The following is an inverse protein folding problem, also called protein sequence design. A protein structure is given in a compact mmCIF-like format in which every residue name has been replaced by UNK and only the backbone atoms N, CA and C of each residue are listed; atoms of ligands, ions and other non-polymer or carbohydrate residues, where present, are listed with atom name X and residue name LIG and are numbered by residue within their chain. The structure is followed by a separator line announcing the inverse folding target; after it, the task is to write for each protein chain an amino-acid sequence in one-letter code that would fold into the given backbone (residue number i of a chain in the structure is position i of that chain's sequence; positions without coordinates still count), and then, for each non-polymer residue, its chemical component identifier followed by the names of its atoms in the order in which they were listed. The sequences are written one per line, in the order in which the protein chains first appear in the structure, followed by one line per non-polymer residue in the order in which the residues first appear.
data_IF_608302079683
#
_entry.id   IF_608302079683
#
_cell.length_a   1.000
_cell.length_b   1.000
_cell.length_c   1.000
_cell.angle_alpha   90.00
_cell.angle_beta   90.00
_cell.angle_gamma   90.00
#
_symmetry.space_group_name_H-M   'P 1'
#
loop_
_entity.id
_entity.type
_entity.pdbx_description
1 polymer ?
#
# COMPACT_ATOMS: atom_id res chain seq x y z
N UNK A 1 -46.12 9.70 -26.59
CA UNK A 1 -46.88 9.89 -28.05
C UNK A 1 -46.00 8.54 -28.20
N UNK A 2 -45.41 8.03 -28.30
CA UNK A 2 -45.42 6.41 -28.71
C UNK A 2 -45.62 5.59 -28.19
N UNK A 3 -46.37 5.08 -27.35
CA UNK A 3 -46.59 4.31 -26.72
C UNK A 3 -48.53 3.82 -27.48
N UNK A 4 -49.15 4.77 -27.43
CA UNK A 4 -50.38 4.90 -28.09
C UNK A 4 -50.49 4.55 -29.72
N UNK A 5 -49.29 5.55 -30.37
CA UNK A 5 -49.27 5.44 -31.45
C UNK A 5 -49.07 3.39 -32.47
N UNK A 6 -48.15 3.01 -31.34
CA UNK A 6 -47.83 1.56 -31.71
C UNK A 6 -48.49 0.58 -31.30
N UNK A 7 -49.59 1.16 -30.39
CA UNK A 7 -50.63 0.78 -29.45
C UNK A 7 -51.65 0.37 -31.15
N UNK A 8 -52.14 1.48 -31.89
CA UNK A 8 -52.72 1.91 -32.55
C UNK A 8 -52.72 1.10 -34.22
N UNK A 9 -51.27 1.47 -34.35
CA UNK A 9 -50.52 0.59 -36.29
C UNK A 9 -50.16 -0.72 -35.68
N UNK A 10 -49.92 -1.48 -34.36
CA UNK A 10 -49.55 -2.75 -34.28
C UNK A 10 -50.49 -3.70 -33.32
N UNK A 11 -51.16 -3.14 -32.70
CA UNK A 11 -52.13 -4.59 -32.05
C UNK A 11 -53.75 -4.26 -32.26
N UNK A 12 -53.64 -2.85 -32.33
CA UNK A 12 -55.36 -2.27 -32.94
C UNK A 12 -56.18 -3.02 -33.79
N UNK A 13 -57.44 -2.82 -33.82
CA UNK A 13 -57.98 -3.17 -35.14
C UNK A 13 -59.47 -2.28 -35.18
N UNK A 14 -60.01 -2.19 -36.53
CA UNK A 14 -61.38 -1.43 -36.51
C UNK A 14 -62.57 -2.25 -35.32
N UNK A 15 -62.00 -3.49 -34.84
CA UNK A 15 -63.03 -4.05 -34.19
C UNK A 15 -62.73 -4.04 -32.36
N UNK A 16 -61.38 -3.42 -31.90
CA UNK A 16 -61.07 -2.92 -30.56
C UNK A 16 -62.16 -2.26 -29.66
N UNK A 17 -62.35 -3.14 -28.42
CA UNK A 17 -63.18 -2.43 -27.20
C UNK A 17 -62.20 -1.72 -26.46
N UNK A 18 -62.46 -1.67 -25.17
CA UNK A 18 -61.92 -0.98 -23.90
C UNK A 18 -61.08 -2.29 -23.56
N UNK A 19 -61.44 -3.19 -23.70
CA UNK A 19 -60.64 -4.46 -23.24
C UNK A 19 -59.14 -4.69 -23.84
N UNK A 20 -59.69 -4.76 -24.93
CA UNK A 20 -58.42 -5.22 -25.88
C UNK A 20 -57.65 -3.58 -26.81
N UNK A 21 -57.93 -2.43 -26.04
CA UNK A 21 -57.49 -1.36 -26.26
C UNK A 21 -56.48 -1.28 -25.13
N UNK A 22 -56.78 -1.46 -23.72
CA UNK A 22 -55.60 -1.55 -22.53
C UNK A 22 -54.61 -2.88 -23.11
N UNK A 23 -55.34 -4.10 -23.59
CA UNK A 23 -53.79 -5.03 -23.76
C UNK A 23 -53.33 -5.05 -24.82
N UNK A 24 -53.77 -3.84 -26.01
CA UNK A 24 -52.68 -3.39 -26.88
C UNK A 24 -52.10 -2.61 -26.46
N UNK A 25 -52.17 -1.63 -25.86
CA UNK A 25 -51.26 -0.55 -24.72
C UNK A 25 -50.49 -0.60 -23.88
N UNK A 26 -50.90 -1.86 -23.31
CA UNK A 26 -49.81 -2.64 -22.44
C UNK A 26 -49.15 -3.38 -22.93
N UNK A 27 -49.19 -4.18 -24.33
CA UNK A 27 -48.33 -4.82 -25.28
C UNK A 27 -47.35 -3.55 -25.86
N UNK A 28 -47.80 -2.86 -26.52
CA UNK A 28 -47.12 -1.79 -26.92
C UNK A 28 -46.35 -1.01 -26.11
N UNK A 29 -46.44 -0.84 -24.64
CA UNK A 29 -45.53 -0.17 -23.43
C UNK A 29 -44.70 -1.04 -23.32
N UNK A 30 -45.02 -2.82 -23.21
CA UNK A 30 -43.92 -3.85 -22.91
C UNK A 30 -42.60 -3.81 -23.73
N UNK A 31 -43.23 -3.85 -25.24
CA UNK A 31 -42.34 -3.45 -26.33
C UNK A 31 -41.57 -2.61 -26.81
N UNK A 32 -41.94 -1.50 -25.69
CA UNK A 32 -40.61 -0.11 -26.29
C UNK A 32 -39.89 -0.28 -25.02
N UNK A 33 -40.40 -0.60 -24.09
CA UNK A 33 -39.79 -0.36 -22.20
C UNK A 33 -39.81 -1.58 -21.45
N UNK A 34 -40.69 -2.58 -21.83
CA UNK A 34 -40.86 -3.66 -21.02
C UNK A 34 -41.48 -3.73 -20.04
N UNK A 35 -42.20 -4.79 -19.72
CA UNK A 35 -43.43 -5.49 -19.00
C UNK A 35 -43.29 -4.70 -17.40
N UNK A 36 -41.92 -4.65 -16.82
CA UNK A 36 -41.89 -3.90 -15.74
C UNK A 36 -41.38 -2.37 -15.98
N UNK A 37 -41.79 -1.58 -16.52
CA UNK A 37 -41.42 -0.39 -16.74
C UNK A 37 -42.69 0.28 -16.25
N UNK A 38 -42.23 1.09 -15.46
CA UNK A 38 -43.43 2.66 -15.03
C UNK A 38 -43.90 2.82 -16.07
N UNK A 39 -43.65 2.64 -17.35
CA UNK A 39 -44.60 3.53 -18.54
C UNK A 39 -45.60 2.45 -18.31
N UNK A 40 -45.56 0.80 -18.65
CA UNK A 40 -46.26 -0.04 -18.72
C UNK A 40 -47.54 -0.29 -17.11
N UNK A 41 -46.60 0.26 -16.24
CA UNK A 41 -47.39 0.36 -15.00
C UNK A 41 -48.64 1.92 -15.36
N UNK A 42 -47.81 2.97 -15.65
CA UNK A 42 -48.71 4.29 -15.74
C UNK A 42 -49.57 4.20 -16.62
N UNK A 43 -49.41 3.21 -18.14
CA UNK A 43 -50.94 3.15 -18.61
C UNK A 43 -51.74 2.15 -18.17
N UNK A 44 -51.38 1.27 -17.71
CA UNK A 44 -52.10 0.00 -17.09
C UNK A 44 -52.98 0.91 -16.06
N UNK A 45 -51.94 1.69 -15.25
CA UNK A 45 -53.11 2.53 -14.18
C UNK A 45 -53.83 3.48 -14.88
N UNK A 46 -53.76 4.24 -15.90
CA UNK A 46 -54.49 5.09 -16.80
C UNK A 46 -56.38 4.24 -17.28
N UNK A 47 -56.13 3.23 -17.20
CA UNK A 47 -56.98 2.15 -17.49
C UNK A 47 -57.85 1.55 -16.64
N UNK A 48 -56.66 1.39 -15.48
CA UNK A 48 -57.76 0.86 -14.51
C UNK A 48 -58.63 2.31 -13.79
N UNK A 49 -58.39 3.48 -13.84
CA UNK A 49 -58.83 5.18 -13.15
C UNK A 49 -60.06 5.12 -14.26
N UNK A 50 -60.43 4.35 -15.58
CA UNK A 50 -61.18 4.38 -16.31
C UNK A 50 -62.19 2.99 -16.24
N UNK A 51 -62.34 2.34 -15.15
CA UNK A 51 -63.13 1.06 -14.88
C UNK A 51 -62.31 -0.15 -15.68
N UNK A 52 -61.36 0.18 -16.42
CA UNK A 52 -60.78 -0.93 -17.09
C UNK A 52 -59.68 -1.81 -16.96
N UNK A 53 -59.93 -3.03 -16.35
CA UNK A 53 -58.77 -3.81 -15.41
C UNK A 53 -58.39 -3.54 -14.90
N UNK A 54 -57.37 -3.67 -13.77
CA UNK A 54 -57.16 -4.07 -12.28
C UNK A 54 -56.04 -2.67 -12.59
N UNK A 55 -55.27 -2.12 -11.42
CA UNK A 55 -53.92 -1.20 -11.17
C UNK A 55 -53.08 -2.12 -11.35
N UNK A 56 -51.93 -1.23 -11.78
CA UNK A 56 -50.60 -2.38 -11.80
C UNK A 56 -49.67 -1.50 -10.84
N UNK A 57 -49.17 -2.30 -10.08
CA UNK A 57 -48.62 -1.26 -9.00
C UNK A 57 -46.82 -2.04 -10.02
N UNK A 58 -45.86 -0.41 -9.89
CA UNK A 58 -44.61 -1.02 -10.35
C UNK A 58 -44.23 -1.41 -9.91
N UNK A 59 -43.29 -2.39 -10.46
CA UNK A 59 -42.24 -2.77 -9.35
C UNK A 59 -40.67 -1.96 -8.86
N UNK A 60 -40.89 -2.41 -7.42
CA UNK A 60 -40.31 -1.72 -6.56
C UNK A 60 -39.01 -2.02 -6.97
N UNK A 61 -37.64 -1.25 -7.34
CA UNK A 61 -36.52 -1.15 -7.46
C UNK A 61 -35.78 -2.89 -8.18
N UNK A 62 -36.32 -2.32 -9.34
CA UNK A 62 -35.77 -3.35 -10.76
C UNK A 62 -33.92 -3.34 -10.94
N UNK A 63 -33.51 -2.47 -10.32
CA UNK A 63 -32.12 -2.53 -9.98
C UNK A 63 -31.49 -3.27 -8.72
N UNK A 64 -30.20 -3.94 -8.67
CA UNK A 64 -29.71 -4.68 -7.80
C UNK A 64 -27.98 -4.76 -8.01
N UNK A 65 -27.67 -3.86 -7.15
CA UNK A 65 -26.24 -4.24 -6.98
C UNK A 65 -25.19 -4.71 -5.86
N UNK A 66 -24.69 -5.36 -6.49
CA UNK A 66 -24.00 -6.83 -5.48
C UNK A 66 -22.88 -5.84 -4.89
N UNK A 67 -23.00 -6.08 -3.37
CA UNK A 67 -22.15 -5.34 -2.62
C UNK A 67 -20.73 -6.36 -2.80
N UNK A 68 -19.53 -5.33 -3.52
CA UNK A 68 -18.33 -5.69 -3.38
C UNK A 68 -17.66 -6.36 -2.45
N UNK A 69 -17.95 -6.02 -0.92
CA UNK A 69 -17.57 -6.34 0.23
C UNK A 69 -16.18 -4.65 0.33
N UNK A 70 -15.96 -4.95 1.48
CA UNK A 70 -15.31 -3.75 1.99
C UNK A 70 -13.40 -4.23 1.12
N UNK A 71 -12.88 -3.07 0.50
CA UNK A 71 -12.04 -3.24 0.30
C UNK A 71 -10.68 -2.62 0.84
N UNK A 72 -9.46 -3.27 0.04
CA UNK A 72 -8.21 -2.67 0.89
C UNK A 72 -7.04 -2.42 -0.10
N UNK A 73 -6.29 -1.11 -0.68
CA UNK A 73 -5.47 -0.89 -1.49
C UNK A 73 -4.28 -0.06 -1.18
N UNK A 74 -2.95 -0.12 -1.67
CA UNK A 74 -2.11 0.77 -1.16
C UNK A 74 -1.97 1.83 -2.07
N UNK A 75 -1.37 3.02 -1.44
CA UNK A 75 -1.06 4.50 -2.27
C UNK A 75 0.31 4.13 -3.09
N UNK A 76 -0.25 4.41 -4.44
CA UNK A 76 0.77 4.35 -5.51
C UNK A 76 0.70 2.84 -6.16
N UNK A 77 -0.34 1.74 -6.07
CA UNK A 77 -0.49 0.21 -6.47
C UNK A 77 -1.89 1.18 -7.18
N UNK A 78 -1.91 -0.11 -8.28
CA UNK A 78 -3.22 0.43 -9.51
C UNK A 78 -3.74 -0.73 -9.26
N UNK A 79 -5.12 -0.43 -9.08
CA UNK A 79 -6.25 -0.53 -8.64
C UNK A 79 -7.43 -1.19 -9.75
N UNK A 80 -8.28 -2.76 -9.84
CA UNK A 80 -8.99 -2.51 -10.96
C UNK A 80 -10.30 -3.46 -9.93
N UNK A 81 -11.47 -3.24 -9.76
CA UNK A 81 -12.73 -3.31 -9.24
C UNK A 81 -13.87 -3.79 -10.29
N UNK A 82 -14.21 -4.55 -10.78
CA UNK A 82 -15.69 -4.30 -11.23
C UNK A 82 -16.87 -4.53 -10.37
N UNK A 83 -17.70 -3.77 -10.73
CA UNK A 83 -18.83 -3.48 -10.23
C UNK A 83 -19.78 -4.71 -10.82
N UNK A 84 -20.72 -5.09 -10.18
CA UNK A 84 -21.74 -6.26 -10.63
C UNK A 84 -23.58 -5.44 -10.37
N UNK A 85 -24.02 -5.67 -11.55
CA UNK A 85 -25.61 -5.44 -11.07
C UNK A 85 -26.04 -5.80 -12.04
N UNK A 86 -27.75 -5.96 -11.80
CA UNK A 86 -28.35 -6.47 -12.67
C UNK A 86 -29.60 -5.45 -12.93
N UNK A 87 -30.38 -5.86 -14.18
CA UNK A 87 -31.65 -5.07 -13.48
C UNK A 87 -33.07 -6.09 -14.33
N UNK A 88 -34.00 -5.84 -13.80
CA UNK A 88 -34.90 -6.55 -14.35
C UNK A 88 -35.69 -5.66 -15.31
N UNK A 89 -35.54 -4.86 -15.55
CA UNK A 89 -35.48 -3.84 -16.78
C UNK A 89 -34.72 -4.00 -17.56
N UNK A 90 -35.49 -4.12 -19.26
CA UNK A 90 -34.38 -3.92 -20.23
C UNK A 90 -33.53 -2.66 -20.63
N UNK A 91 -32.18 -2.93 -21.16
CA UNK A 91 -31.81 -1.58 -21.56
C UNK A 91 -30.25 -1.42 -20.98
N UNK A 92 -29.43 -0.63 -21.47
CA UNK A 92 -28.03 -0.22 -20.57
C UNK A 92 -28.10 0.25 -18.92
N UNK A 93 -26.94 -0.33 -18.41
CA UNK A 93 -26.98 0.24 -17.25
C UNK A 93 -25.73 1.69 -17.12
N UNK A 94 -26.18 2.36 -16.02
CA UNK A 94 -25.17 3.39 -16.28
C UNK A 94 -24.66 3.46 -14.48
N UNK A 95 -23.75 4.14 -14.28
CA UNK A 95 -22.55 3.71 -13.00
C UNK A 95 -21.94 5.25 -12.85
N UNK A 96 -22.47 5.45 -11.19
CA UNK A 96 -21.66 6.25 -10.86
C UNK A 96 -21.26 6.15 -9.11
N UNK A 97 -20.22 6.68 -8.91
CA UNK A 97 -19.33 6.73 -7.59
C UNK A 97 -19.36 7.50 -6.45
N UNK A 98 -19.65 7.72 -5.40
CA UNK A 98 -19.27 9.20 -4.79
C UNK A 98 -18.54 8.16 -3.45
N UNK A 99 -17.41 9.06 -3.03
CA UNK A 99 -16.87 8.55 -1.72
C UNK A 99 -15.40 7.78 -2.14
N UNK A 100 -15.26 7.37 -3.31
CA UNK A 100 -13.98 7.23 -3.94
C UNK A 100 -12.83 7.34 -3.06
N UNK A 101 -11.80 6.52 -2.85
CA UNK A 101 -10.08 7.10 -2.70
C UNK A 101 -9.90 8.21 -3.45
N UNK A 102 -9.11 9.12 -3.15
CA UNK A 102 -8.25 10.10 -4.51
C UNK A 102 -7.50 9.28 -5.12
N UNK A 103 -7.50 9.28 -6.57
CA UNK A 103 -6.58 8.58 -7.50
C UNK A 103 -7.91 7.37 -8.27
N UNK A 104 -9.06 7.15 -7.55
CA UNK A 104 -9.82 6.51 -7.86
C UNK A 104 -10.91 6.24 -9.11
N UNK A 105 -11.62 5.99 -9.81
CA UNK A 105 -12.72 6.74 -10.67
C UNK A 105 -13.19 5.23 -11.14
N UNK A 106 -14.59 5.40 -11.66
CA UNK A 106 -15.90 4.63 -12.01
C UNK A 106 -15.83 5.08 -13.45
N UNK A 107 -15.85 3.96 -14.70
CA UNK A 107 -16.80 4.00 -15.45
C UNK A 107 -17.52 3.87 -15.90
N UNK A 108 -18.37 5.05 -16.11
CA UNK A 108 -19.65 5.10 -15.93
C UNK A 108 -20.94 4.24 -16.49
N UNK A 109 -20.19 3.27 -17.91
CA UNK A 109 -20.68 2.64 -19.06
C UNK A 109 -20.61 1.25 -18.22
N UNK A 110 -19.24 0.84 -17.99
CA UNK A 110 -18.97 -0.96 -17.47
C UNK A 110 -19.09 -1.03 -16.12
N UNK A 111 -18.86 0.34 -15.43
CA UNK A 111 -19.02 -0.33 -13.75
C UNK A 111 -17.70 -0.93 -13.47
N UNK A 112 -16.36 -0.50 -14.19
CA UNK A 112 -14.96 -0.74 -13.37
C UNK A 112 -14.59 0.59 -13.00
N UNK A 113 -14.23 0.47 -11.66
CA UNK A 113 -13.65 0.73 -10.91
C UNK A 113 -12.08 0.81 -10.88
N UNK A 114 -11.22 1.95 -11.68
CA UNK A 114 -9.74 1.87 -11.82
C UNK A 114 -9.17 2.93 -11.26
N UNK A 115 -7.44 3.50 -11.14
CA UNK A 115 -6.61 4.32 -11.13
C UNK A 115 -5.55 3.49 -9.96
N UNK A 116 -5.29 4.44 -9.66
CA UNK A 116 -3.68 4.34 -8.44
C UNK A 116 -4.58 5.32 -6.90
N UNK A 117 -4.83 4.69 -6.13
CA UNK A 117 -4.84 5.96 -4.94
C UNK A 117 -3.42 6.45 -4.42
N UNK A 118 -3.88 8.01 -4.35
CA UNK A 118 -2.85 8.75 -3.46
C UNK A 118 -2.63 9.25 -2.30
N UNK A 119 -3.58 9.04 -1.66
CA UNK A 119 -4.02 9.48 -0.30
C UNK A 119 -4.41 8.19 0.65
N UNK A 120 -3.88 7.90 1.64
CA UNK A 120 -3.99 6.70 2.65
C UNK A 120 -5.10 7.64 3.54
N UNK A 121 -6.04 6.37 4.03
CA UNK A 121 -7.71 7.08 4.77
C UNK A 121 -8.61 5.47 4.51
N UNK A 122 -9.71 5.82 5.08
CA UNK A 122 -10.72 5.03 5.03
C UNK A 122 -11.34 5.51 4.36
N UNK A 123 -12.11 5.66 3.26
CA UNK A 123 -13.26 6.34 2.68
C UNK A 123 -14.36 5.10 2.81
N UNK A 124 -15.61 6.08 2.79
CA UNK A 124 -16.77 5.12 2.75
C UNK A 124 -17.66 5.16 1.43
N UNK A 125 -17.45 4.66 -0.02
CA UNK A 125 -17.84 4.32 -0.95
C UNK A 125 -19.22 4.10 -1.30
N UNK A 126 -20.10 4.73 -1.79
CA UNK A 126 -21.25 4.21 -2.19
C UNK A 126 -21.66 4.12 -4.19
N UNK A 127 -21.61 3.38 -4.55
CA UNK A 127 -21.98 3.19 -5.88
C UNK A 127 -23.18 3.07 -6.28
N UNK A 128 -23.91 4.29 -7.31
CA UNK A 128 -25.35 3.91 -7.73
C UNK A 128 -25.23 3.43 -9.25
N UNK A 129 -25.87 2.20 -9.54
CA UNK A 129 -26.50 1.97 -10.80
C UNK A 129 -27.86 2.59 -10.81
N UNK A 130 -28.24 2.94 -12.44
CA UNK A 130 -29.07 3.41 -12.80
C UNK A 130 -29.44 2.50 -13.98
N UNK A 131 -30.77 2.24 -14.51
CA UNK A 131 -31.25 1.83 -15.93
C UNK A 131 -31.91 2.52 -16.77
N UNK A 132 -32.25 2.34 -17.98
CA UNK A 132 -32.87 3.08 -18.86
C UNK A 132 -33.81 3.41 -18.68
N UNK A 133 -34.87 2.89 -17.73
CA UNK A 133 -36.09 3.72 -16.84
C UNK A 133 -35.77 4.36 -15.65
N UNK A 134 -34.81 4.74 -15.38
CA UNK A 134 -34.29 5.64 -14.16
C UNK A 134 -34.45 5.16 -13.30
N UNK A 135 -34.78 3.87 -12.79
CA UNK A 135 -34.72 2.85 -11.68
C UNK A 135 -33.50 2.86 -11.23
N UNK A 136 -33.07 3.01 -9.36
CA UNK A 136 -31.64 2.48 -9.03
C UNK A 136 -31.21 1.89 -8.11
N UNK A 137 -29.94 1.23 -8.20
CA UNK A 137 -29.88 0.33 -7.25
C UNK A 137 -27.81 0.87 -6.61
N UNK A 138 -28.62 0.36 -5.03
CA UNK A 138 -26.60 0.76 -4.74
C UNK A 138 -26.39 -0.07 -4.02
N UNK A 139 -25.21 0.06 -4.04
CA UNK A 139 -24.05 -0.80 -2.27
C UNK A 139 -22.81 -0.15 -1.72
N UNK A 140 -22.75 0.31 -0.90
CA UNK A 140 -22.13 0.98 0.34
C UNK A 140 -21.31 0.11 0.39
N UNK A 141 -19.94 0.35 0.75
CA UNK A 141 -18.54 -0.45 1.58
C UNK A 141 -17.45 0.79 1.66
N UNK A 142 -16.73 -0.39 2.79
CA UNK A 142 -15.39 0.68 3.26
C UNK A 142 -14.56 0.64 2.24
N UNK A 143 -13.93 1.62 1.78
CA UNK A 143 -12.45 1.23 1.12
C UNK A 143 -11.48 1.90 2.15
N UNK A 144 -10.55 1.29 2.51
CA UNK A 144 -9.12 1.62 3.26
C UNK A 144 -7.97 1.26 2.22
N UNK A 145 -7.30 2.75 2.29
CA UNK A 145 -6.15 2.78 1.72
C UNK A 145 -4.71 2.87 2.37
N UNK A 146 -4.18 2.25 2.36
CA UNK A 146 -2.70 2.28 3.74
C UNK A 146 -1.76 2.55 2.50
N UNK A 147 -0.71 3.26 3.36
CA UNK A 147 0.55 4.33 2.54
C UNK A 147 1.58 2.93 2.49
N UNK A 148 2.38 2.62 1.21
CA UNK A 148 3.61 1.97 0.62
C UNK A 148 4.64 2.40 1.72
N UNK A 149 4.29 1.52 2.91
CA UNK A 149 4.97 1.22 4.19
C UNK A 149 4.49 1.68 5.01
N UNK A 150 2.94 1.45 4.97
CA UNK A 150 2.55 1.53 6.60
C UNK A 150 2.18 0.48 7.70
N UNK A 151 2.82 -0.36 7.47
CA UNK A 151 2.55 -1.41 8.31
C UNK A 151 4.03 -1.54 9.11
N UNK A 152 5.02 -0.25 9.28
CA UNK A 152 6.18 -0.36 9.89
C UNK A 152 5.97 0.62 11.18
N UNK A 153 6.12 -0.29 12.50
CA UNK A 153 6.02 0.49 13.57
C UNK A 153 7.61 1.10 13.50
N UNK A 154 8.28 1.88 14.28
CA UNK A 154 9.14 2.36 15.05
C UNK A 154 9.90 0.68 15.72
N UNK A 155 10.34 0.20 15.32
CA UNK A 155 11.41 -1.38 15.92
C UNK A 155 12.73 -1.03 15.47
N UNK A 156 13.67 -1.44 16.60
CA UNK A 156 15.34 -1.82 16.58
C UNK A 156 15.10 -3.19 15.86
N UNK A 157 15.71 -3.69 14.78
CA UNK A 157 16.13 -4.46 14.44
C UNK A 157 17.49 -5.59 14.49
N UNK A 158 18.43 -4.78 15.27
CA UNK A 158 19.29 -5.28 15.53
C UNK A 158 19.32 -5.65 16.97
N UNK A 159 19.93 -7.22 16.91
CA UNK A 159 20.23 -7.29 18.66
C UNK A 159 21.37 -7.60 19.42
N UNK A 160 21.18 -6.77 20.62
CA UNK A 160 22.31 -6.46 21.42
C UNK A 160 22.93 -5.01 20.76
N UNK A 161 21.82 -4.22 20.77
CA UNK A 161 22.35 -2.99 19.43
C UNK A 161 23.77 -2.54 19.99
N UNK A 162 24.14 -2.00 21.19
CA UNK A 162 24.83 -1.66 22.65
C UNK A 162 25.91 -2.56 23.12
N UNK A 163 25.94 -4.01 22.64
CA UNK A 163 26.82 -4.75 23.01
C UNK A 163 26.83 -5.30 24.12
N UNK A 164 26.21 -4.87 25.28
CA UNK A 164 26.74 -4.98 26.54
C UNK A 164 26.11 -6.35 26.54
N UNK A 165 25.72 -7.62 25.64
CA UNK A 165 25.14 -8.91 25.93
C UNK A 165 26.50 -9.59 25.75
N UNK A 166 27.79 -9.29 25.11
CA UNK A 166 28.84 -9.89 24.56
C UNK A 166 28.53 -9.70 23.36
N UNK A 167 29.01 -11.01 22.79
CA UNK A 167 28.78 -11.63 21.13
C UNK A 167 27.62 -12.25 20.93
N UNK A 168 26.42 -11.92 21.93
CA UNK A 168 25.24 -12.34 21.52
C UNK A 168 24.71 -11.45 20.43
N UNK A 169 24.27 -12.37 19.57
CA UNK A 169 23.35 -12.02 18.42
C UNK A 169 24.49 -11.35 17.33
N UNK A 170 26.17 -11.50 17.50
CA UNK A 170 26.84 -10.89 16.30
C UNK A 170 28.04 -11.85 16.39
N UNK A 171 27.88 -12.06 15.05
CA UNK A 171 29.69 -13.03 14.39
C UNK A 171 30.98 -11.59 14.80
N UNK A 172 31.65 -11.84 15.36
CA UNK A 172 32.61 -11.16 15.39
C UNK A 172 34.21 -12.01 15.54
N UNK A 173 35.02 -11.40 14.99
CA UNK A 173 36.60 -11.57 15.51
C UNK A 173 36.75 -11.89 17.04
N UNK A 174 37.82 -12.53 16.99
CA UNK A 174 38.25 -12.84 18.94
C UNK A 174 38.12 -11.73 19.80
N UNK A 175 38.03 -11.39 20.89
CA UNK A 175 38.54 -9.52 21.53
C UNK A 175 37.70 -8.83 20.93
N UNK A 176 37.37 -8.76 19.78
CA UNK A 176 36.75 -7.35 19.22
C UNK A 176 35.41 -6.98 20.05
N UNK A 177 34.52 -7.63 20.09
CA UNK A 177 33.41 -7.16 21.38
C UNK A 177 34.16 -7.29 22.72
N UNK A 178 34.13 -6.25 23.61
CA UNK A 178 34.84 -6.49 24.72
C UNK A 178 34.74 -4.83 25.78
N UNK A 179 35.37 -5.15 26.87
CA UNK A 179 34.99 -3.75 28.02
C UNK A 179 36.55 -3.81 28.34
N UNK A 180 37.36 -3.88 27.88
CA UNK A 180 38.46 -3.11 28.06
C UNK A 180 39.06 -1.29 28.02
N UNK A 181 39.48 -1.33 28.71
CA UNK A 181 40.00 -0.25 29.41
C UNK A 181 40.41 0.63 28.42
N UNK A 182 41.47 0.35 27.74
CA UNK A 182 41.75 0.96 26.55
C UNK A 182 41.62 1.90 25.47
N UNK A 183 40.10 1.51 25.17
CA UNK A 183 39.25 2.66 24.39
C UNK A 183 38.02 2.82 25.54
N UNK A 184 37.56 3.86 25.65
CA UNK A 184 36.78 4.16 26.34
C UNK A 184 35.14 3.60 25.45
N UNK A 185 34.02 3.19 26.04
CA UNK A 185 32.59 2.95 25.60
C UNK A 185 32.11 4.53 24.87
N UNK A 186 31.12 4.45 24.51
CA UNK A 186 30.37 5.41 23.71
C UNK A 186 29.22 5.30 25.16
N UNK A 187 28.27 4.22 25.18
CA UNK A 187 27.52 3.52 25.98
C UNK A 187 27.71 2.43 27.22
N UNK A 188 27.24 2.68 28.27
CA UNK A 188 27.45 0.81 28.84
C UNK A 188 28.55 0.85 29.14
N UNK A 189 29.40 -0.64 28.99
CA UNK A 189 30.90 -1.31 29.42
C UNK A 189 31.29 -1.64 28.20
N UNK A 190 30.77 -1.98 27.45
CA UNK A 190 30.30 -3.16 26.03
C UNK A 190 30.92 -1.77 24.97
N UNK A 191 31.56 -2.53 24.09
CA UNK A 191 32.10 -1.64 22.91
C UNK A 191 31.98 -2.94 21.71
N UNK A 192 32.40 -2.65 20.11
CA UNK A 192 33.21 -3.32 19.28
C UNK A 192 34.83 -2.54 18.98
N UNK A 193 35.70 -3.47 19.66
CA UNK A 193 37.05 -2.51 19.25
C UNK A 193 37.81 -3.54 18.15
N UNK A 194 37.76 -2.96 16.50
CA UNK A 194 38.57 -3.61 15.48
C UNK A 194 39.41 -2.80 15.49
N UNK A 195 40.54 -4.20 15.16
CA UNK A 195 42.04 -3.33 15.17
C UNK A 195 42.92 -2.87 15.82
N UNK A 196 44.16 -1.76 15.82
CA UNK A 196 44.67 -1.17 16.89
C UNK A 196 45.79 -2.06 17.11
N UNK A 197 45.90 -2.78 16.76
CA UNK A 197 47.27 -3.44 17.14
C UNK A 197 49.07 -3.26 16.33
N UNK A 198 49.00 -2.38 15.66
CA UNK A 198 50.65 -1.56 14.61
C UNK A 198 50.73 -2.92 14.06
N UNK A 199 50.14 -3.72 13.60
CA UNK A 199 50.76 -4.43 12.88
C UNK A 199 50.06 -5.50 11.94
N UNK A 200 49.77 -6.47 11.11
CA UNK A 200 48.55 -6.70 9.91
C UNK A 200 47.58 -7.12 10.45
N UNK A 201 46.46 -6.90 10.79
CA UNK A 201 45.68 -7.10 11.12
C UNK A 201 44.24 -6.88 10.62
N UNK A 202 42.97 -7.83 10.91
CA UNK A 202 41.95 -7.70 10.01
C UNK A 202 40.87 -8.37 11.21
N UNK A 203 40.39 -7.21 11.50
CA UNK A 203 38.93 -7.76 12.73
C UNK A 203 37.50 -7.80 11.49
N UNK A 204 36.92 -8.64 12.40
CA UNK A 204 35.03 -8.14 11.47
C UNK A 204 34.11 -8.31 12.97
N UNK A 205 33.63 -7.65 12.49
CA UNK A 205 31.76 -7.68 12.94
C UNK A 205 30.53 -7.83 12.27
N UNK A 206 29.79 -8.39 12.13
CA UNK A 206 28.57 -8.81 11.66
C UNK A 206 27.51 -9.21 12.14
N UNK A 207 26.06 -8.67 11.39
CA UNK A 207 25.02 -9.23 12.13
C UNK A 207 23.91 -9.33 10.85
N UNK A 208 23.07 -10.50 10.52
CA UNK A 208 22.21 -10.73 9.28
C UNK A 208 20.68 -9.85 10.18
N UNK A 209 20.54 -9.21 9.17
CA UNK A 209 18.70 -8.72 9.42
C UNK A 209 18.28 -8.43 8.42
N UNK A 210 17.03 -8.47 8.30
CA UNK A 210 15.52 -8.32 7.93
C UNK A 210 15.13 -7.32 7.62
N UNK A 211 15.19 -6.22 6.57
CA UNK A 211 14.39 -5.32 7.04
C UNK A 211 13.18 -5.52 6.00
N UNK A 212 11.86 -5.60 6.84
CA UNK A 212 10.70 -5.86 6.42
C UNK A 212 10.08 -5.40 4.74
N UNK A 213 9.57 -5.44 4.07
CA UNK A 213 9.46 -4.85 3.30
C UNK A 213 8.53 -3.89 3.18
N UNK A 214 8.73 -2.37 2.58
CA UNK A 214 7.84 -1.42 2.62
C UNK A 214 8.55 -0.17 3.50
N UNK A 215 9.63 -1.29 4.24
CA UNK A 215 9.81 0.03 5.90
C UNK A 215 10.67 1.11 5.28
N UNK A 216 10.46 2.02 5.71
CA UNK A 216 11.79 3.02 5.43
C UNK A 216 12.84 2.47 6.86
N UNK A 217 14.11 2.39 6.71
CA UNK A 217 14.96 2.32 7.31
C UNK A 217 16.29 2.97 7.72
N UNK A 218 16.60 3.11 8.61
CA UNK A 218 17.67 3.90 8.84
C UNK A 218 18.90 3.48 9.82
N UNK A 219 20.34 3.30 9.77
CA UNK A 219 21.36 2.55 10.51
C UNK A 219 21.73 3.60 10.63
N UNK A 220 22.25 3.42 12.20
CA UNK A 220 23.22 4.57 12.88
C UNK A 220 24.06 3.95 14.21
N UNK A 221 25.43 4.29 13.88
CA UNK A 221 26.28 4.02 14.97
C UNK A 221 27.48 5.09 15.37
N UNK A 222 27.75 4.92 16.95
CA UNK A 222 28.94 6.16 17.02
C UNK A 222 29.84 4.79 16.55
N UNK A 223 30.84 6.18 16.06
CA UNK A 223 31.94 5.64 15.72
C UNK A 223 33.38 7.04 16.58
N UNK A 224 34.21 6.41 17.16
CA UNK A 224 35.94 6.43 17.75
C UNK A 224 36.94 6.14 16.51
N UNK A 225 37.63 7.08 16.13
CA UNK A 225 39.07 6.48 15.52
C UNK A 225 40.05 7.10 16.17
N UNK A 226 40.82 6.04 16.74
CA UNK A 226 42.26 7.03 17.14
C UNK A 226 43.32 6.05 16.29
N UNK A 227 44.63 7.26 15.98
CA UNK A 227 45.82 6.59 15.33
C UNK A 227 46.98 7.09 15.59
N UNK A 228 47.99 6.16 16.09
CA UNK A 228 49.45 6.68 15.74
C UNK A 228 49.62 7.29 14.67
N UNK A 229 49.18 6.68 13.42
CA UNK A 229 49.72 7.20 12.06
C UNK A 229 49.85 8.95 12.14
N UNK A 230 50.30 9.52 11.42
CA UNK A 230 50.90 11.16 11.13
C UNK A 230 50.58 11.19 10.11
N UNK A 231 50.46 10.62 8.76
CA UNK A 231 50.03 10.80 7.37
C UNK A 231 49.02 11.89 7.71
N UNK A 232 48.64 12.79 6.26
CA UNK A 232 47.72 13.56 6.17
C UNK A 232 46.80 13.21 4.66
N UNK A 233 47.74 12.27 3.94
CA UNK A 233 46.72 11.71 3.04
C UNK A 233 46.90 10.19 2.81
N UNK A 234 47.75 9.25 3.32
CA UNK A 234 47.64 7.97 3.19
C UNK A 234 46.78 7.41 3.89
N UNK A 235 46.06 6.38 3.13
CA UNK A 235 44.78 5.72 3.89
C UNK A 235 45.27 4.33 4.37
N UNK A 236 46.22 4.34 5.05
CA UNK A 236 46.87 2.64 5.59
C UNK A 236 45.74 1.63 5.91
N UNK A 237 44.97 2.60 7.23
CA UNK A 237 44.21 1.37 7.92
C UNK A 237 43.06 1.81 7.39
N UNK A 238 41.82 0.89 7.71
CA UNK A 238 40.36 0.92 6.57
C UNK A 238 39.34 0.76 7.55
N UNK A 239 38.33 1.34 7.93
CA UNK A 239 37.03 0.14 8.19
C UNK A 239 36.08 0.33 7.31
N UNK A 240 35.70 -0.62 6.64
CA UNK A 240 34.67 -0.18 5.70
C UNK A 240 33.00 -1.17 6.41
N UNK A 241 32.52 -0.32 6.04
CA UNK A 241 30.82 -0.54 6.68
C UNK A 241 29.97 -0.86 5.39
N UNK A 242 29.25 -2.24 5.18
CA UNK A 242 28.52 -2.56 4.47
C UNK A 242 27.15 -3.28 4.72
N UNK A 243 25.80 -3.41 4.15
CA UNK A 243 25.06 -3.74 3.72
C UNK A 243 24.81 -4.39 2.89
N UNK A 244 24.66 -5.71 2.89
CA UNK A 244 25.00 -6.77 2.01
C UNK A 244 25.65 -6.62 0.83
N UNK A 245 25.66 -6.03 -0.48
CA UNK A 245 26.58 -5.83 -1.05
C UNK A 245 26.80 -4.12 -1.62
N UNK A 246 26.35 -3.60 -0.78
CA UNK A 246 26.33 -2.14 -0.85
C UNK A 246 27.51 -1.87 0.19
N UNK A 247 28.42 -0.59 -0.16
CA UNK A 247 29.15 -0.33 0.55
C UNK A 247 28.57 0.72 1.07
N UNK A 248 28.48 1.33 2.43
CA UNK A 248 28.34 2.63 3.09
C UNK A 248 28.76 3.46 3.13
N UNK A 249 29.98 3.29 3.76
CA UNK A 249 31.05 4.23 3.86
C UNK A 249 32.64 3.52 4.37
N UNK A 250 33.71 3.78 4.13
CA UNK A 250 34.79 3.71 3.84
C UNK A 250 35.78 4.72 5.20
N UNK A 251 35.72 4.68 6.49
CA UNK A 251 36.81 5.17 6.98
C UNK A 251 38.12 4.84 7.03
N UNK A 252 39.51 5.64 7.90
CA UNK A 252 40.87 5.37 8.05
C UNK A 252 40.98 6.07 8.48
N UNK A 253 42.30 5.85 8.68
CA UNK A 253 43.63 6.50 9.90
C UNK A 253 43.03 7.71 9.85
N UNK A 254 43.28 8.45 8.73
CA UNK A 254 42.63 9.97 8.55
C UNK A 254 41.55 10.76 9.07
N UNK A 255 40.46 9.93 9.09
CA UNK A 255 39.25 9.94 9.82
C UNK A 255 39.37 10.09 11.38
N UNK A 256 40.72 10.11 12.10
CA UNK A 256 41.00 9.82 13.37
C UNK A 256 40.45 11.28 13.96
N UNK A 257 39.48 11.14 15.30
CA UNK A 257 39.05 12.96 15.79
C UNK A 257 38.75 12.16 17.33
N UNK A 258 39.23 13.43 18.13
CA UNK A 258 38.46 13.16 19.67
C UNK A 258 37.17 12.67 19.69
N UNK A 259 37.17 11.49 20.34
CA UNK A 259 35.53 11.28 21.17
C UNK A 259 34.91 10.27 19.75
N UNK A 260 33.41 10.21 19.91
CA UNK A 260 32.57 9.51 19.12
C UNK A 260 32.16 10.44 18.45
N UNK A 261 31.76 9.93 17.17
CA UNK A 261 30.98 10.51 16.40
C UNK A 261 29.82 9.55 15.92
N UNK A 262 28.32 9.87 15.63
CA UNK A 262 27.30 9.33 15.35
C UNK A 262 27.63 9.57 13.64
N UNK A 263 27.08 7.98 12.94
CA UNK A 263 26.72 8.06 11.42
C UNK A 263 25.41 7.43 11.34
N UNK A 264 25.00 7.96 10.44
CA UNK A 264 23.66 7.22 10.05
C UNK A 264 23.85 6.90 8.35
N UNK A 265 23.07 6.20 8.13
CA UNK A 265 22.71 5.39 6.39
C UNK A 265 21.08 5.19 6.19
N UNK A 266 20.86 6.19 5.29
CA UNK A 266 19.33 5.06 4.65
C UNK A 266 19.29 3.59 4.01
N UNK A 267 18.93 2.85 4.48
CA UNK A 267 18.94 1.52 3.99
C UNK A 267 17.48 1.35 3.11
N UNK A 268 16.53 2.16 3.33
CA UNK A 268 15.29 1.94 2.85
C UNK A 268 15.00 1.25 1.63
N UNK A 269 16.36 1.37 0.40
CA UNK A 269 16.53 0.73 -0.43
C UNK A 269 16.78 -0.96 -0.57
N UNK A 270 16.82 -1.26 0.73
CA UNK A 270 16.95 -2.85 1.25
C UNK A 270 15.79 -3.57 1.75
N UNK A 271 14.71 -2.48 1.81
CA UNK A 271 13.23 -3.14 2.55
C UNK A 271 12.72 -4.50 1.72
N UNK A 272 12.24 -5.48 2.58
CA UNK A 272 11.84 -6.38 1.71
C UNK A 272 13.15 -7.94 1.82
N UNK A 273 14.26 -7.42 2.12
CA UNK A 273 15.58 -8.42 2.00
C UNK A 273 16.11 -8.58 3.38
N UNK A 274 16.62 -9.43 3.85
CA UNK A 274 17.63 -9.99 4.68
C UNK A 274 19.04 -9.47 4.21
N UNK A 275 19.72 -8.41 4.90
CA UNK A 275 21.05 -8.05 4.83
C UNK A 275 22.17 -8.41 5.56
N UNK A 276 23.57 -8.94 5.29
CA UNK A 276 24.29 -8.35 6.64
C UNK A 276 25.25 -7.25 7.03
N UNK A 277 24.82 -6.72 7.88
CA UNK A 277 25.29 -5.91 8.13
C UNK A 277 26.75 -6.24 8.76
N UNK A 278 27.96 -5.52 8.32
CA UNK A 278 29.57 -6.04 8.14
C UNK A 278 30.26 -4.43 8.47
N UNK A 279 30.93 -4.19 9.28
CA UNK A 279 32.30 -3.52 9.43
C UNK A 279 33.44 -4.59 9.18
N UNK A 280 34.77 -4.19 8.66
CA UNK A 280 35.64 -5.03 8.47
C UNK A 280 36.59 -3.40 8.77
N UNK A 281 37.50 -3.96 9.70
CA UNK A 281 38.57 -3.20 9.69
C UNK A 281 40.06 -4.21 9.22
N UNK A 282 40.69 -3.20 8.22
CA UNK A 282 41.84 -3.74 7.82
C UNK A 282 43.02 -3.11 8.52
N UNK A 283 43.81 -3.86 9.64
CA UNK A 283 45.23 -3.01 9.46
C UNK A 283 46.55 -3.12 8.64
N UNK A 284 47.31 -2.46 8.20
CA UNK A 284 48.58 -2.48 7.60
C UNK A 284 49.58 -3.03 8.70
N UNK A 285 50.96 -3.12 8.62
CA UNK A 285 52.07 -2.83 9.37
C UNK A 285 52.59 -1.52 9.86
N UNK A 286 52.72 -1.20 11.39
CA UNK A 286 53.81 -0.11 11.90
C UNK A 286 53.00 0.48 12.71
N UNK A 287 52.26 1.20 12.50
CA UNK A 287 51.20 1.95 13.62
C UNK A 287 49.91 1.81 14.02
N UNK A 288 49.56 2.06 14.77
CA UNK A 288 48.36 1.69 15.18
C UNK A 288 47.12 2.34 14.69
N UNK A 289 46.08 1.80 14.43
CA UNK A 289 44.58 2.60 13.91
C UNK A 289 43.19 1.60 14.71
N UNK A 290 43.17 2.09 15.51
CA UNK A 290 41.70 1.67 16.23
C UNK A 290 40.43 2.52 16.10
N UNK A 291 39.33 1.31 15.40
CA UNK A 291 38.33 1.54 15.09
C UNK A 291 37.13 1.16 16.15
N UNK A 292 36.71 2.15 16.94
CA UNK A 292 36.08 1.64 17.76
C UNK A 292 34.48 2.23 17.80
N UNK A 293 33.56 1.02 17.46
CA UNK A 293 31.82 1.07 17.29
C UNK A 293 31.36 1.07 18.45
N UNK A 294 30.20 1.72 18.70
CA UNK A 294 29.41 1.33 20.14
C UNK A 294 27.93 1.97 19.49
N UNK A 295 27.15 1.24 20.56
CA UNK A 295 26.05 1.89 20.08
C UNK A 295 24.88 2.31 18.48
N UNK A 296 25.27 1.02 18.12
CA UNK A 296 24.53 0.49 16.84
C UNK A 296 23.03 0.51 16.81
N UNK A 297 22.00 1.10 15.84
CA UNK A 297 20.68 0.94 15.75
C UNK A 297 20.53 0.81 14.04
N UNK A 298 19.82 -0.33 13.98
CA UNK A 298 19.16 -0.39 13.03
C UNK A 298 17.30 -0.27 12.66
N UNK A 299 16.55 0.82 12.82
CA UNK A 299 15.16 1.47 12.91
C UNK A 299 14.56 1.62 12.26
N UNK A 300 13.22 0.81 12.04
CA UNK A 300 12.58 1.44 11.07
C UNK A 300 11.35 2.00 11.39
N UNK A 301 10.68 2.66 10.08
CA UNK A 301 9.87 4.01 10.49
C UNK A 301 8.74 3.43 8.79
#
# INVERSE_FOLDING_TARGET
LQIWYKALTTYMTSSTDYAAARAAALHAASDLYGANSAQYAGVGNAFAGINVGSHINPPANGVTVTNPGNQSATVGTAVNLQIQASSTNSGALTYSATGLPAGLSINGSTGLISGTPTTAGTSSTTVTVTDSTGATGTATFSWTVSTTGGGCSSQQLLSNAGFESGNTGWTASSGVITTDSGEAAHGGSYKAWLDGYGSTHTDTLSQSVTIPAGCKASLTFYLHIDSAETTTSAQYDKLTVTAGSKTLATYSNLNKAAGYSQKTFDLSSLAGSTVTLKFNGVEDSSLQTSFVVDDTALTTS
#
